data_IF_026188556898
#
_entry.id   IF_026188556898
#
_cell.length_a   1.000
_cell.length_b   1.000
_cell.length_c   1.000
_cell.angle_alpha   90.00
_cell.angle_beta   90.00
_cell.angle_gamma   90.00
#
_symmetry.space_group_name_H-M   'P 1'
#
loop_
_entity.id
_entity.type
_entity.pdbx_description
1 polymer ?
#
# COMPACT_ATOMS: atom_id res chain seq x y z
N UNK A 1 -48.13 14.36 28.73
CA UNK A 1 -47.51 13.58 27.38
C UNK A 1 -46.01 13.97 26.57
N UNK A 2 -45.75 13.34 26.87
CA UNK A 2 -44.00 12.79 26.46
C UNK A 2 -44.22 12.88 25.25
N UNK A 3 -44.03 14.31 24.27
CA UNK A 3 -43.44 14.04 23.07
C UNK A 3 -42.34 13.63 22.58
N UNK A 4 -42.45 11.82 21.84
CA UNK A 4 -41.18 11.47 21.72
C UNK A 4 -40.91 12.30 19.94
N UNK A 5 -39.72 12.86 20.04
CA UNK A 5 -39.73 13.36 18.81
C UNK A 5 -38.82 12.05 18.16
N UNK A 6 -39.31 11.55 16.79
CA UNK A 6 -39.25 10.97 15.72
C UNK A 6 -38.20 11.05 15.32
N UNK A 7 -36.75 10.49 16.09
CA UNK A 7 -35.89 10.86 15.29
C UNK A 7 -35.73 10.12 14.05
N UNK A 8 -36.00 10.68 13.19
CA UNK A 8 -36.59 10.76 11.53
C UNK A 8 -35.45 10.01 11.24
N UNK A 9 -34.76 8.87 10.52
CA UNK A 9 -33.91 7.99 9.80
C UNK A 9 -33.96 8.69 8.81
N UNK A 10 -33.09 9.50 8.16
CA UNK A 10 -33.08 9.93 6.78
C UNK A 10 -33.32 8.81 5.94
N UNK A 11 -34.07 9.10 4.89
CA UNK A 11 -34.32 7.85 3.81
C UNK A 11 -33.28 8.28 3.17
N UNK A 12 -32.67 6.73 2.75
CA UNK A 12 -31.72 6.64 1.57
C UNK A 12 -32.28 6.69 0.30
N UNK A 13 -31.35 7.31 -0.71
CA UNK A 13 -31.87 7.07 -2.20
C UNK A 13 -32.83 6.46 -2.53
N UNK A 14 -32.16 4.93 -2.40
CA UNK A 14 -32.96 3.71 -2.41
C UNK A 14 -34.57 3.39 -1.97
N UNK A 15 -34.25 3.62 -0.86
CA UNK A 15 -35.83 3.76 0.03
C UNK A 15 -36.63 5.15 -0.84
N UNK A 16 -36.52 5.70 -0.78
CA UNK A 16 -37.13 7.10 -1.92
C UNK A 16 -37.41 6.70 -2.81
N UNK A 17 -36.74 6.19 -3.69
CA UNK A 17 -36.63 5.61 -4.93
C UNK A 17 -37.96 4.65 -5.37
N UNK A 18 -37.82 3.60 -4.24
CA UNK A 18 -38.77 2.33 -4.26
C UNK A 18 -40.05 3.08 -3.40
N UNK A 19 -40.50 4.25 -2.99
CA UNK A 19 -41.67 5.20 -2.30
C UNK A 19 -41.87 5.93 -3.92
N UNK A 20 -41.21 6.65 -4.06
CA UNK A 20 -41.78 7.82 -5.29
C UNK A 20 -41.93 7.37 -6.93
N UNK A 21 -41.08 6.43 -6.98
CA UNK A 21 -41.17 5.64 -8.54
C UNK A 21 -39.35 5.88 -9.09
N UNK A 22 -39.06 6.15 -10.30
CA UNK A 22 -37.72 6.30 -11.04
C UNK A 22 -37.91 8.14 -10.62
N UNK A 23 -36.84 8.33 -10.54
CA UNK A 23 -36.25 9.75 -9.72
C UNK A 23 -34.96 9.61 -9.74
N UNK A 24 -34.58 10.93 -10.27
CA UNK A 24 -32.91 10.80 -10.07
C UNK A 24 -32.37 10.94 -9.18
N UNK A 25 -31.27 10.78 -8.58
CA UNK A 25 -30.44 11.32 -7.00
C UNK A 25 -30.60 12.54 -6.81
N UNK A 26 -30.68 13.67 -7.98
CA UNK A 26 -30.38 14.71 -7.80
C UNK A 26 -32.20 14.71 -7.10
N UNK A 27 -33.30 14.80 -7.83
CA UNK A 27 -34.31 15.07 -7.46
C UNK A 27 -34.70 14.59 -5.97
N UNK A 28 -34.54 13.60 -5.50
CA UNK A 28 -34.30 13.33 -4.36
C UNK A 28 -33.44 14.04 -2.85
N UNK A 29 -32.30 14.48 -3.82
CA UNK A 29 -31.65 15.45 -3.11
C UNK A 29 -32.15 16.75 -2.68
N UNK A 30 -32.43 17.50 -3.89
CA UNK A 30 -33.42 18.42 -3.96
C UNK A 30 -35.18 18.33 -3.13
N UNK A 31 -35.36 17.36 -2.89
CA UNK A 31 -36.72 17.25 -2.04
C UNK A 31 -36.36 17.01 -0.33
N UNK A 32 -35.22 16.96 -0.23
CA UNK A 32 -34.68 16.73 1.07
C UNK A 32 -34.56 18.51 1.38
N UNK A 33 -35.48 18.49 2.70
CA UNK A 33 -35.29 19.87 3.35
C UNK A 33 -34.40 19.91 4.41
N UNK A 34 -33.41 19.87 4.72
CA UNK A 34 -32.02 20.16 5.36
C UNK A 34 -32.08 20.85 6.20
N UNK A 35 -32.62 20.70 7.91
CA UNK A 35 -32.41 21.69 8.64
C UNK A 35 -31.20 22.77 8.25
N UNK A 36 -31.29 24.03 8.61
CA UNK A 36 -29.97 25.18 8.86
C UNK A 36 -29.11 24.54 9.90
N UNK A 37 -29.41 24.38 10.52
CA UNK A 37 -28.84 23.45 12.15
C UNK A 37 -27.48 22.76 11.82
N UNK A 38 -28.17 21.33 11.07
CA UNK A 38 -27.96 20.04 10.88
C UNK A 38 -26.90 20.36 9.50
N UNK A 39 -26.96 21.61 8.85
CA UNK A 39 -26.53 21.67 7.45
C UNK A 39 -25.30 22.70 8.35
N UNK A 40 -25.44 22.77 9.09
CA UNK A 40 -24.02 23.73 9.69
C UNK A 40 -23.08 23.06 10.13
N UNK A 41 -23.35 21.76 11.01
CA UNK A 41 -22.37 20.55 11.34
C UNK A 41 -21.76 20.02 10.49
N UNK A 42 -22.57 19.42 8.87
CA UNK A 42 -22.47 19.26 8.11
C UNK A 42 -20.97 19.66 7.62
N UNK A 43 -21.00 21.00 7.25
CA UNK A 43 -20.07 22.03 7.16
C UNK A 43 -18.90 21.82 7.53
N UNK A 44 -19.17 21.87 9.15
CA UNK A 44 -17.90 22.05 10.15
C UNK A 44 -16.84 20.90 10.23
N UNK A 45 -17.73 19.48 10.13
CA UNK A 45 -17.40 18.05 10.51
C UNK A 45 -16.28 17.96 8.67
N UNK A 46 -17.00 18.62 7.78
CA UNK A 46 -16.49 18.45 6.56
C UNK A 46 -14.91 19.19 6.61
N UNK A 47 -15.11 20.70 6.93
CA UNK A 47 -14.03 21.42 6.72
C UNK A 47 -13.06 20.90 7.69
N UNK A 48 -12.85 20.09 9.32
CA UNK A 48 -12.65 19.85 10.10
C UNK A 48 -11.80 18.42 9.27
N UNK A 49 -12.48 17.77 8.49
CA UNK A 49 -11.76 16.35 8.03
C UNK A 49 -10.97 16.88 6.82
N UNK A 50 -11.24 17.91 6.06
CA UNK A 50 -10.92 18.48 4.64
C UNK A 50 -9.27 18.97 5.32
N UNK A 51 -9.08 19.79 6.52
CA UNK A 51 -7.86 20.41 7.26
C UNK A 51 -7.18 19.22 7.72
N UNK A 52 -7.62 18.20 8.04
CA UNK A 52 -7.06 17.04 8.63
C UNK A 52 -6.30 16.42 7.44
N UNK A 53 -6.97 15.64 6.40
CA UNK A 53 -6.33 15.06 5.02
C UNK A 53 -5.62 15.92 4.17
N UNK A 54 -5.79 17.17 4.06
CA UNK A 54 -4.84 17.89 3.57
C UNK A 54 -3.35 18.49 4.70
N UNK A 55 -3.51 18.44 5.58
CA UNK A 55 -2.09 18.30 6.67
C UNK A 55 -1.20 16.68 6.56
N UNK A 56 -1.99 16.08 6.22
CA UNK A 56 -1.60 14.33 6.01
C UNK A 56 -0.81 14.63 4.67
N UNK A 57 -1.49 15.05 3.36
CA UNK A 57 -1.19 15.11 2.03
C UNK A 57 0.18 16.43 2.17
N UNK A 58 -0.09 17.21 2.95
CA UNK A 58 1.27 17.88 2.72
C UNK A 58 2.19 16.95 4.01
N UNK A 59 2.24 16.63 4.46
CA UNK A 59 3.24 15.47 5.14
C UNK A 59 3.96 14.75 4.54
N UNK A 60 3.59 13.97 3.43
CA UNK A 60 3.28 12.91 3.10
C UNK A 60 4.55 13.45 1.54
N UNK A 61 3.62 14.23 0.81
CA UNK A 61 4.66 14.92 0.47
C UNK A 61 6.00 15.93 0.50
N UNK A 62 5.83 16.17 1.53
CA UNK A 62 7.20 16.73 2.41
C UNK A 62 7.90 15.63 3.04
N UNK A 63 7.48 14.56 2.96
CA UNK A 63 8.45 13.58 3.22
C UNK A 63 8.87 12.46 1.84
N UNK A 64 8.42 12.27 0.77
CA UNK A 64 8.43 12.24 -0.27
C UNK A 64 9.79 13.35 -1.07
N UNK A 65 9.16 14.23 -0.96
CA UNK A 65 10.58 15.10 -1.52
C UNK A 65 11.78 15.02 -0.83
N UNK A 66 11.77 14.98 0.74
CA UNK A 66 13.08 14.63 1.73
C UNK A 66 13.96 13.29 0.85
N UNK A 67 13.12 12.14 0.41
CA UNK A 67 13.62 11.05 -0.32
C UNK A 67 13.75 10.23 0.91
N UNK A 68 12.14 10.53 1.89
CA UNK A 68 12.36 9.33 3.02
C UNK A 68 11.32 8.20 2.59
N UNK A 69 11.60 7.08 3.23
CA UNK A 69 10.75 5.87 2.35
C UNK A 69 9.28 6.15 2.36
N UNK A 70 8.66 6.06 1.45
CA UNK A 70 6.72 5.91 1.55
C UNK A 70 5.91 4.98 2.36
N UNK A 71 5.03 5.72 2.77
CA UNK A 71 4.51 4.37 3.83
C UNK A 71 4.21 3.30 3.11
N UNK A 72 3.48 3.24 1.99
CA UNK A 72 4.02 1.94 1.53
C UNK A 72 5.54 1.10 1.38
N UNK A 73 6.28 1.75 1.20
CA UNK A 73 7.33 1.46 1.57
C UNK A 73 8.04 1.05 2.83
N UNK A 74 7.46 1.72 3.80
CA UNK A 74 7.48 1.26 5.38
C UNK A 74 6.85 0.00 6.16
N UNK A 75 5.80 0.25 5.31
CA UNK A 75 4.82 -1.29 5.59
C UNK A 75 5.70 -2.32 4.78
N UNK A 76 5.62 -2.21 3.84
CA UNK A 76 7.03 -3.63 2.67
C UNK A 76 8.17 -3.84 4.22
N UNK A 77 9.25 -3.09 4.33
CA UNK A 77 9.86 -2.77 5.19
C UNK A 77 9.70 -3.81 6.35
N UNK A 78 8.35 -3.41 7.10
CA UNK A 78 7.83 -3.87 8.73
C UNK A 78 7.63 -5.29 8.40
N UNK A 79 6.87 -5.74 7.23
CA UNK A 79 6.34 -7.13 7.14
C UNK A 79 7.59 -8.19 6.16
N UNK A 80 8.71 -7.36 5.97
CA UNK A 80 9.89 -8.24 5.57
C UNK A 80 10.62 -8.24 7.11
N UNK A 81 10.71 -7.33 8.03
CA UNK A 81 11.55 -7.50 9.22
C UNK A 81 10.53 -8.63 10.10
N UNK A 82 9.22 -8.69 9.79
CA UNK A 82 8.49 -9.71 10.89
C UNK A 82 8.78 -10.76 10.04
N UNK A 83 8.92 -10.57 8.99
CA UNK A 83 9.28 -12.84 8.49
C UNK A 83 10.52 -13.38 8.82
N UNK A 84 11.42 -12.36 8.66
CA UNK A 84 12.85 -12.48 8.92
C UNK A 84 12.93 -12.80 10.73
N UNK A 85 12.44 -11.92 11.15
CA UNK A 85 12.11 -12.37 12.74
C UNK A 85 11.39 -13.72 12.88
N UNK A 86 10.48 -14.09 12.35
CA UNK A 86 9.60 -15.59 12.46
C UNK A 86 10.29 -16.44 11.64
N UNK A 87 11.13 -16.32 10.68
CA UNK A 87 11.57 -17.50 9.95
C UNK A 87 13.92 -17.67 11.15
N UNK A 88 13.76 -16.65 11.77
CA UNK A 88 14.91 -16.44 12.80
C UNK A 88 14.12 -17.19 13.88
N UNK A 89 13.38 -17.15 14.38
CA UNK A 89 12.59 -17.78 15.87
C UNK A 89 12.30 -19.05 15.40
N UNK A 90 11.69 -19.74 14.20
CA UNK A 90 11.52 -21.39 13.60
C UNK A 90 13.39 -21.79 13.65
N UNK A 91 15.02 -20.85 13.59
CA UNK A 91 15.92 -21.66 13.16
C UNK A 91 16.39 -21.84 11.46
N UNK A 92 15.53 -21.29 10.81
CA UNK A 92 15.54 -21.66 9.56
C UNK A 92 16.85 -21.02 9.13
N UNK A 93 17.72 -19.69 9.24
CA UNK A 93 18.45 -19.08 9.26
C UNK A 93 19.99 -20.22 9.61
N UNK A 94 19.36 -20.75 10.62
CA UNK A 94 20.56 -21.58 11.41
C UNK A 94 20.89 -23.16 10.66
N UNK A 95 19.82 -23.22 9.63
CA UNK A 95 19.64 -24.61 9.04
C UNK A 95 20.94 -24.92 8.40
N UNK A 96 21.84 -26.27 8.47
CA UNK A 96 22.59 -26.51 7.23
C UNK A 96 21.86 -26.31 5.79
N UNK A 97 20.73 -26.78 5.16
CA UNK A 97 19.99 -26.81 4.13
C UNK A 97 19.83 -25.00 3.75
N UNK A 98 19.39 -24.51 4.66
CA UNK A 98 19.30 -22.94 3.92
C UNK A 98 20.72 -22.47 3.73
N UNK A 99 21.84 -22.82 4.58
CA UNK A 99 23.07 -22.12 4.71
C UNK A 99 23.70 -22.61 3.35
N UNK A 100 24.10 -24.07 3.47
CA UNK A 100 24.74 -24.15 1.93
C UNK A 100 23.84 -24.30 0.71
N UNK A 101 22.64 -24.22 0.50
CA UNK A 101 21.61 -23.07 -0.32
C UNK A 101 22.20 -22.03 -0.74
N UNK A 102 22.13 -21.12 0.36
CA UNK A 102 22.80 -19.76 0.16
C UNK A 102 24.03 -19.39 -0.24
N UNK A 103 24.81 -20.36 0.68
CA UNK A 103 26.53 -20.09 -0.23
C UNK A 103 26.17 -20.49 -1.54
N UNK A 104 26.16 -21.72 -1.78
CA UNK A 104 25.83 -22.08 -2.91
C UNK A 104 25.41 -20.82 -4.29
N UNK A 105 24.37 -20.06 -3.64
CA UNK A 105 23.86 -19.49 -4.54
C UNK A 105 24.41 -17.87 -4.86
N UNK A 106 25.67 -17.51 -3.57
CA UNK A 106 26.60 -16.82 -3.77
C UNK A 106 27.38 -16.93 -4.59
N UNK A 107 27.58 -18.41 -4.90
CA UNK A 107 28.78 -18.59 -5.36
C UNK A 107 30.13 -19.25 -4.37
N UNK A 108 29.76 -19.56 -3.20
CA UNK A 108 30.86 -19.45 -1.95
C UNK A 108 30.89 -20.99 -1.68
N UNK A 109 31.79 -21.65 -2.13
CA UNK A 109 32.22 -23.25 -1.52
C UNK A 109 31.27 -23.48 0.02
N UNK A 110 30.28 -24.10 0.13
CA UNK A 110 29.82 -24.42 1.38
C UNK A 110 31.27 -25.02 2.28
N UNK A 111 31.29 -24.59 3.81
CA UNK A 111 32.40 -25.40 4.61
C UNK A 111 31.43 -26.85 5.19
N UNK A 112 32.33 -28.20 5.28
CA UNK A 112 31.98 -28.94 6.18
C UNK A 112 30.77 -28.99 7.14
N UNK A 113 31.10 -28.11 8.04
CA UNK A 113 30.58 -27.72 9.27
C UNK A 113 29.93 -26.71 9.19
N UNK A 114 28.88 -26.79 10.25
CA UNK A 114 27.56 -25.91 10.32
C UNK A 114 28.10 -24.27 10.80
N UNK A 115 28.98 -24.68 11.67
CA UNK A 115 29.60 -23.14 12.24
C UNK A 115 30.59 -22.65 11.44
N UNK A 116 31.35 -23.52 9.95
CA UNK A 116 31.84 -22.66 9.43
C UNK A 116 31.14 -21.96 8.01
N UNK A 117 30.10 -22.85 8.05
CA UNK A 117 28.79 -22.16 7.06
C UNK A 117 28.06 -20.76 7.39
N UNK A 118 28.10 -20.95 9.24
CA UNK A 118 27.68 -19.79 9.69
C UNK A 118 28.68 -18.53 9.40
N UNK A 119 29.88 -18.78 9.66
CA UNK A 119 30.59 -17.97 9.89
C UNK A 119 30.97 -17.24 7.88
N UNK A 120 31.21 -17.93 7.25
CA UNK A 120 30.81 -18.01 5.58
C UNK A 120 29.87 -16.62 5.34
N UNK A 121 28.38 -17.42 6.13
CA UNK A 121 27.23 -16.58 5.94
C UNK A 121 27.38 -15.04 6.03
N UNK A 122 27.72 -14.84 7.59
CA UNK A 122 27.80 -13.44 8.44
C UNK A 122 29.26 -12.39 7.46
N UNK A 123 29.87 -13.14 7.09
CA UNK A 123 31.12 -12.42 6.85
C UNK A 123 30.54 -11.89 4.71
N UNK A 124 30.09 -12.88 4.05
CA UNK A 124 28.97 -12.64 3.25
C UNK A 124 28.27 -11.18 3.24
N UNK A 125 28.08 -11.55 4.70
CA UNK A 125 26.47 -10.14 4.74
C UNK A 125 27.31 -8.56 4.93
N UNK A 126 28.41 -8.97 5.74
CA UNK A 126 28.90 -7.66 6.19
C UNK A 126 29.44 -6.98 4.50
N UNK A 127 30.02 -7.47 4.37
CA UNK A 127 30.57 -7.79 2.67
C UNK A 127 29.65 -6.84 1.41
N UNK A 128 28.19 -7.50 2.17
CA UNK A 128 27.12 -7.22 1.05
C UNK A 128 26.45 -5.82 1.38
N UNK A 129 26.62 -5.44 3.04
CA UNK A 129 26.35 -4.50 3.21
C UNK A 129 27.07 -3.22 3.53
N UNK A 130 28.75 -2.91 2.96
CA UNK A 130 29.37 -2.68 3.57
C UNK A 130 30.05 -2.17 1.96
N UNK A 131 29.70 -2.78 1.04
CA UNK A 131 30.68 -2.58 -0.77
C UNK A 131 29.41 -2.84 -1.59
N UNK A 132 29.55 -1.24 -2.39
CA UNK A 132 28.91 -1.33 -3.88
C UNK A 132 28.79 -2.93 -4.97
N UNK A 133 27.52 -3.12 -4.89
CA UNK A 133 27.11 -4.49 -5.46
C UNK A 133 28.48 -4.48 -6.69
N UNK A 134 29.09 -5.22 -6.96
CA UNK A 134 29.64 -5.55 -8.12
C UNK A 134 28.16 -6.25 -9.07
N UNK A 135 28.23 -5.08 -10.20
CA UNK A 135 27.46 -5.40 -11.44
C UNK A 135 27.43 -6.55 -11.86
N UNK A 136 26.16 -8.05 -11.40
CA UNK A 136 26.20 -9.03 -12.53
C UNK A 136 25.58 -8.14 -13.64
N UNK A 137 25.91 -8.65 -14.75
CA UNK A 137 25.80 -8.28 -16.30
C UNK A 137 24.72 -8.80 -16.23
N UNK A 138 23.44 -7.80 -16.71
CA UNK A 138 22.06 -8.40 -16.92
C UNK A 138 22.65 -9.56 -18.34
N UNK A 139 22.10 -10.98 -18.22
CA UNK A 139 21.98 -11.76 -19.03
C UNK A 139 20.53 -11.20 -20.06
N UNK A 140 20.72 -11.49 -21.99
CA UNK A 140 20.02 -10.99 -22.27
C UNK A 140 19.37 -12.01 -22.67
N UNK A 141 18.22 -12.53 -22.13
CA UNK A 141 17.03 -13.27 -22.23
C UNK A 141 15.69 -12.18 -21.44
N UNK A 142 15.14 -12.39 -22.92
CA UNK A 142 13.82 -11.60 -22.89
C UNK A 142 13.43 -10.17 -23.24
N UNK A 143 13.82 -10.02 -24.55
CA UNK A 143 12.76 -9.12 -24.70
C UNK A 143 11.92 -9.52 -25.70
N UNK A 144 10.68 -9.46 -25.07
CA UNK A 144 9.41 -9.36 -25.82
C UNK A 144 8.63 -8.79 -25.28
N UNK A 145 8.96 -7.35 -26.21
CA UNK A 145 7.89 -6.11 -25.96
C UNK A 145 7.17 -5.76 -27.19
N UNK A 146 6.09 -6.52 -26.42
CA UNK A 146 4.24 -6.51 -26.68
C UNK A 146 3.51 -5.04 -26.47
N UNK A 147 4.50 -3.87 -27.06
CA UNK A 147 3.18 -2.65 -26.81
C UNK A 147 2.02 -2.26 -28.00
N UNK A 148 1.13 -3.62 -27.69
CA UNK A 148 0.25 -2.64 -28.48
C UNK A 148 -0.08 -1.52 -28.36
N UNK A 149 0.38 -0.23 -29.15
CA UNK A 149 -0.36 0.80 -29.89
C UNK A 149 -1.26 0.91 -30.50
N UNK A 150 -2.38 1.37 -29.36
CA UNK A 150 -3.98 1.95 -30.53
C UNK A 150 -2.96 3.10 -31.38
N UNK A 151 -3.65 3.34 -32.19
CA UNK A 151 -3.17 4.23 -33.37
C UNK A 151 -4.36 5.02 -33.11
N UNK A 152 -4.02 6.34 -33.49
CA UNK A 152 -4.91 7.20 -33.40
C UNK A 152 -6.20 7.08 -34.68
N UNK A 153 -7.11 7.41 -34.10
CA UNK A 153 -8.92 6.89 -35.19
C UNK A 153 -8.40 8.53 -35.79
N UNK A 154 -8.12 8.62 -36.73
CA UNK A 154 -9.25 9.78 -37.93
C UNK A 154 -10.32 9.31 -38.17
N UNK A 155 -11.08 10.81 -37.61
CA UNK A 155 -12.26 10.88 -38.44
C UNK A 155 -12.74 11.52 -39.35
N UNK A 156 -12.89 11.21 -40.60
CA UNK A 156 -13.41 12.42 -41.56
C UNK A 156 -14.47 13.09 -41.47
N UNK A 157 -14.30 14.35 -41.70
CA UNK A 157 -15.53 15.56 -41.71
C UNK A 157 -16.67 15.10 -42.63
#
# INVERSE_FOLDING_TARGET
>A
MKNVQSSLQKESHNQYRNRVGRISGHQHLMSQKVDPSQRREEIERFSEASARIEKKVQSEIEEISQGAPTVRHKQKLVAKQNQIAYDRARGAYESRTFLEATLRLKGIEPAEDIEGMKAQYEDWKIQASGGELRNKSRSPVTDSGFHSRRGPIEVPA
#
